data_IF_661099175160
#
_entry.id   IF_661099175160
#
_cell.length_a   1.000
_cell.length_b   1.000
_cell.length_c   1.000
_cell.angle_alpha   90.00
_cell.angle_beta   90.00
_cell.angle_gamma   90.00
#
_symmetry.space_group_name_H-M   'P 1'
#
loop_
_entity.id
_entity.type
_entity.pdbx_description
1 polymer ?
#
# COMPACT_ATOMS: atom_id res chain seq x y z
N UNK A 1 24.06 11.62 -15.89
CA UNK A 1 24.45 10.30 -15.28
C UNK A 1 22.87 9.65 -15.56
N UNK A 2 22.95 8.21 -16.54
CA UNK A 2 22.24 7.54 -16.85
C UNK A 2 22.07 6.74 -15.74
N UNK A 3 20.87 6.57 -14.66
CA UNK A 3 20.61 5.77 -13.65
C UNK A 3 19.66 4.93 -14.15
N UNK A 4 19.89 3.42 -15.38
CA UNK A 4 19.54 2.70 -15.61
C UNK A 4 18.57 2.18 -14.08
N UNK A 5 17.20 2.13 -14.10
CA UNK A 5 16.33 1.30 -13.29
C UNK A 5 16.98 0.19 -13.11
N UNK A 6 17.08 -0.95 -12.37
CA UNK A 6 17.25 -2.07 -12.55
C UNK A 6 15.71 -2.55 -12.90
N UNK A 7 15.76 -3.70 -13.87
CA UNK A 7 14.28 -4.32 -14.19
C UNK A 7 13.17 -4.68 -12.66
N UNK A 8 12.84 -4.15 -12.16
CA UNK A 8 11.77 -4.24 -11.45
C UNK A 8 11.10 -6.24 -11.55
N UNK A 9 12.14 -6.78 -10.71
CA UNK A 9 11.91 -8.58 -11.43
C UNK A 9 11.35 -8.96 -11.69
N UNK A 10 11.65 -9.94 -12.53
CA UNK A 10 11.19 -10.58 -13.68
C UNK A 10 10.18 -11.57 -13.51
N UNK A 11 9.21 -11.64 -12.72
CA UNK A 11 8.39 -12.22 -12.01
C UNK A 11 7.59 -11.98 -11.40
N UNK A 12 7.04 -10.14 -11.28
CA UNK A 12 5.62 -9.58 -11.64
C UNK A 12 5.25 -9.43 -12.84
N UNK A 13 4.52 -10.99 -13.49
CA UNK A 13 3.80 -10.72 -14.11
C UNK A 13 2.49 -9.72 -14.53
N UNK A 14 3.13 -8.48 -15.39
CA UNK A 14 2.52 -7.22 -15.14
C UNK A 14 0.87 -7.31 -16.17
N UNK A 15 1.14 -8.65 -16.54
CA UNK A 15 -0.64 -8.99 -17.38
C UNK A 15 -1.60 -9.19 -15.86
N UNK A 16 -1.30 -9.02 -14.51
CA UNK A 16 -2.08 -9.31 -13.33
C UNK A 16 -2.23 -8.38 -12.48
N UNK A 17 -1.30 -7.33 -12.67
CA UNK A 17 -1.08 -6.11 -12.01
C UNK A 17 -2.52 -5.30 -11.78
N UNK A 18 -3.46 -4.99 -11.03
CA UNK A 18 -4.23 -4.88 -10.44
C UNK A 18 -4.53 -3.07 -9.75
N UNK A 19 -4.16 -2.16 -10.64
CA UNK A 19 -4.36 -0.69 -10.12
C UNK A 19 -5.85 -0.44 -9.53
N UNK A 20 -6.16 -0.92 -8.34
CA UNK A 20 -7.34 -0.65 -8.02
C UNK A 20 -7.62 0.08 -6.45
N UNK A 21 -6.29 0.29 -5.77
CA UNK A 21 -6.58 0.93 -4.82
C UNK A 21 -6.04 2.82 -4.79
N UNK A 22 -6.98 3.52 -4.19
CA UNK A 22 -6.98 4.74 -4.01
C UNK A 22 -6.06 4.97 -2.44
N UNK A 23 -5.05 6.05 -2.54
CA UNK A 23 -4.96 6.42 -1.38
C UNK A 23 -5.49 8.14 -1.20
N UNK A 24 -5.73 8.21 -0.11
CA UNK A 24 -6.38 9.94 0.50
C UNK A 24 -5.68 9.81 1.90
N UNK A 25 -6.20 10.93 2.94
CA UNK A 25 -5.87 11.05 3.91
C UNK A 25 -4.55 12.51 4.08
N UNK A 26 -3.51 12.28 4.74
CA UNK A 26 -2.55 13.20 4.67
C UNK A 26 -1.40 13.28 4.02
N UNK A 27 -0.99 14.24 3.81
CA UNK A 27 0.17 14.83 2.91
C UNK A 27 1.57 14.94 3.16
N UNK A 28 2.03 13.68 3.44
CA UNK A 28 3.46 13.46 4.43
C UNK A 28 4.44 13.47 3.06
N UNK A 29 6.01 14.04 3.37
CA UNK A 29 7.13 13.87 2.40
C UNK A 29 7.08 12.50 2.36
N UNK A 30 6.96 11.38 2.96
CA UNK A 30 6.95 10.01 2.61
C UNK A 30 5.22 9.32 2.19
N UNK A 31 3.93 10.02 2.11
CA UNK A 31 3.35 9.57 1.10
C UNK A 31 3.77 8.59 0.07
N UNK A 32 2.84 7.56 0.05
CA UNK A 32 3.03 6.61 -1.16
C UNK A 32 2.16 7.13 -2.31
N UNK A 33 3.23 7.10 -3.27
CA UNK A 33 2.25 7.91 -4.74
C UNK A 33 1.34 6.71 -4.97
N UNK A 34 1.94 5.25 -5.62
CA UNK A 34 0.84 4.29 -5.59
C UNK A 34 0.76 2.78 -4.73
N UNK A 35 -0.35 2.29 -5.24
CA UNK A 35 -0.68 0.80 -4.55
C UNK A 35 -1.21 0.26 -5.30
N UNK A 36 -1.13 -0.51 -5.77
CA UNK A 36 -1.11 -1.72 -6.20
C UNK A 36 -1.10 -3.61 -6.13
N UNK A 37 -1.59 -4.62 -6.61
CA UNK A 37 -1.65 -5.77 -6.15
C UNK A 37 -1.37 -6.70 -7.89
N UNK A 38 -0.96 -7.81 -7.47
CA UNK A 38 -0.86 -9.42 -8.41
C UNK A 38 -1.91 -10.18 -8.32
N UNK A 39 -2.67 -10.16 -7.23
CA UNK A 39 -3.63 -11.02 -7.11
C UNK A 39 -3.53 -12.11 -5.52
N UNK A 40 -2.08 -11.70 -5.26
CA UNK A 40 -1.50 -12.27 -3.89
C UNK A 40 -0.97 -11.51 -2.98
N UNK A 41 0.01 -10.52 -3.19
CA UNK A 41 0.32 -9.58 -2.74
C UNK A 41 0.18 -8.00 -3.02
N UNK A 42 0.09 -7.22 -2.18
CA UNK A 42 -0.24 -5.69 -2.37
C UNK A 42 1.23 -5.04 -2.47
N UNK A 43 1.52 -4.15 -3.16
CA UNK A 43 2.90 -3.29 -3.52
C UNK A 43 2.04 -1.94 -3.22
N UNK A 44 3.06 -1.56 -2.34
CA UNK A 44 2.44 0.21 -2.30
C UNK A 44 4.16 0.94 -2.40
N UNK A 45 4.06 1.75 -3.99
CA UNK A 45 5.41 2.55 -4.49
C UNK A 45 5.02 3.57 -3.36
N UNK A 46 6.46 3.98 -2.70
CA UNK A 46 6.67 5.22 -1.86
C UNK A 46 7.36 5.97 -2.82
N UNK A 47 7.64 7.50 -2.62
CA UNK A 47 8.79 8.56 -3.20
C UNK A 47 10.32 7.85 -2.81
N UNK A 48 11.40 8.28 -3.91
CA UNK A 48 12.59 7.68 -3.31
C UNK A 48 13.00 7.81 -2.07
N UNK A 49 12.94 9.22 -1.67
CA UNK A 49 13.28 10.02 -0.20
C UNK A 49 13.05 9.37 0.56
N UNK A 50 11.76 8.30 0.85
CA UNK A 50 11.38 7.68 1.95
C UNK A 50 11.89 7.14 2.88
N UNK A 51 13.49 6.04 1.56
CA UNK A 51 14.38 5.32 2.85
C UNK A 51 15.16 6.12 3.50
N UNK A 52 15.26 7.58 3.59
CA UNK A 52 16.25 8.33 4.77
C UNK A 52 15.60 8.65 5.75
N UNK A 53 14.17 8.75 6.15
CA UNK A 53 13.22 8.84 7.00
C UNK A 53 12.86 7.44 7.92
N UNK A 54 11.85 7.85 8.73
CA UNK A 54 11.16 6.86 9.17
C UNK A 54 10.45 5.85 8.88
N UNK A 55 9.89 4.55 8.31
CA UNK A 55 9.57 3.60 7.80
C UNK A 55 7.77 3.46 8.47
N UNK A 56 6.75 4.03 8.10
CA UNK A 56 5.46 4.23 8.58
C UNK A 56 4.90 2.43 9.07
N UNK A 57 4.07 2.24 9.77
CA UNK A 57 3.85 1.26 10.17
C UNK A 57 2.49 0.98 9.57
N UNK A 58 1.75 -0.79 9.00
CA UNK A 58 0.97 -0.52 7.99
C UNK A 58 -0.25 -1.20 8.90
N UNK A 59 -1.21 -0.81 9.18
CA UNK A 59 -2.38 -1.49 10.12
C UNK A 59 -3.07 -1.72 8.61
N UNK A 60 -3.56 -3.06 8.28
CA UNK A 60 -5.07 -3.34 8.04
C UNK A 60 -6.04 -3.18 8.31
N UNK A 61 -7.50 -2.40 7.52
CA UNK A 61 -8.33 -2.37 8.50
C UNK A 61 -9.14 -3.46 8.29
N UNK A 62 -9.67 -4.11 9.41
CA UNK A 62 -10.47 -4.80 9.11
C UNK A 62 -12.27 -4.57 8.70
N UNK A 63 -12.96 -5.77 8.60
CA UNK A 63 -14.72 -5.18 8.37
C UNK A 63 -15.40 -4.40 9.18
N UNK A 64 -14.98 -4.94 10.75
CA UNK A 64 -14.73 -3.92 12.32
C UNK A 64 -14.37 -2.83 12.49
N UNK A 65 -13.48 -1.79 11.40
CA UNK A 65 -12.82 -1.18 11.24
C UNK A 65 -11.62 -0.84 12.46
N UNK A 66 -10.82 -2.42 12.91
CA UNK A 66 -10.11 -2.55 13.60
C UNK A 66 -8.75 -2.40 12.97
N UNK A 67 -7.62 -2.08 13.09
CA UNK A 67 -6.49 -1.85 12.55
C UNK A 67 -6.00 -2.81 12.79
N UNK A 68 -5.24 -3.80 12.22
CA UNK A 68 -4.41 -4.74 12.18
C UNK A 68 -2.84 -4.66 11.87
N UNK A 69 -1.57 -4.80 12.64
CA UNK A 69 -0.47 -4.94 12.21
C UNK A 69 -0.55 -5.94 11.13
N UNK A 70 -0.34 -5.83 9.78
CA UNK A 70 0.62 -7.03 9.13
C UNK A 70 2.21 -7.00 8.85
N UNK A 71 2.37 -7.71 9.00
CA UNK A 71 4.13 -8.22 8.52
C UNK A 71 4.01 -7.59 6.49
N UNK A 72 4.87 -7.01 6.72
CA UNK A 72 5.72 -6.11 5.27
C UNK A 72 6.79 -6.19 5.02
N UNK A 73 6.95 -6.92 3.96
CA UNK A 73 8.12 -6.45 3.42
C UNK A 73 9.06 -5.21 3.13
N UNK A 74 9.89 -4.43 3.66
CA UNK A 74 10.46 -2.99 2.13
C UNK A 74 11.67 -3.49 1.54
N UNK A 75 11.29 -3.08 0.28
CA UNK A 75 11.89 -2.93 -0.43
C UNK A 75 12.13 -2.13 -1.45
N UNK A 76 12.78 -0.87 -1.21
CA UNK A 76 12.90 0.68 -1.82
C UNK A 76 12.85 0.10 -3.34
N UNK A 77 12.07 1.30 -4.32
CA UNK A 77 11.02 2.29 -3.19
C UNK A 77 9.45 1.38 -2.44
N UNK A 78 9.64 0.11 -2.25
CA UNK A 78 7.93 -0.28 -2.28
C UNK A 78 8.08 -1.20 -1.06
N UNK A 79 6.69 -1.01 -0.75
CA UNK A 79 6.10 -2.06 0.46
C UNK A 79 5.32 -3.28 -0.27
N UNK A 80 6.16 -4.46 0.35
CA UNK A 80 5.25 -5.49 0.22
C UNK A 80 4.58 -6.26 1.41
N UNK A 81 3.66 -6.51 0.64
CA UNK A 81 2.40 -7.08 2.08
C UNK A 81 2.20 -7.78 1.41
N UNK A 82 2.40 -9.52 2.14
CA UNK A 82 2.31 -11.08 1.78
C UNK A 82 0.73 -11.61 1.71
N UNK A 83 0.26 -10.42 1.66
CA UNK A 83 -1.64 -10.39 2.15
C UNK A 83 -2.43 -9.52 1.05
N UNK A 84 -3.71 -9.43 0.27
CA UNK A 84 -4.68 -8.57 0.01
C UNK A 84 -5.52 -8.18 1.25
N UNK A 85 -5.74 -6.77 0.72
CA UNK A 85 -6.79 -6.16 1.74
C UNK A 85 -7.67 -5.57 1.44
N UNK A 86 -8.82 -5.02 2.17
CA UNK A 86 -9.81 -3.72 1.55
C UNK A 86 -9.56 -3.09 1.95
N UNK A 87 -9.05 -2.44 2.96
CA UNK A 87 -8.32 -0.83 3.20
C UNK A 87 -7.26 -0.80 3.95
N UNK A 88 -6.28 -0.33 3.66
CA UNK A 88 -5.39 -0.20 5.19
C UNK A 88 -4.89 1.62 5.51
N UNK A 89 -4.47 1.35 6.43
CA UNK A 89 -3.44 2.62 7.26
C UNK A 89 -2.32 2.70 6.98
N UNK A 90 -1.83 3.52 6.57
CA UNK A 90 0.07 4.12 7.23
C UNK A 90 -0.18 4.87 8.39
N UNK A 91 0.77 4.77 9.47
CA UNK A 91 0.54 5.85 10.61
C UNK A 91 2.11 5.89 11.19
N UNK A 92 2.14 7.35 11.26
CA UNK A 92 3.59 8.16 11.74
C UNK A 92 3.21 9.22 12.08
N UNK A 93 4.07 9.26 13.48
CA UNK A 93 4.15 10.49 14.53
C UNK A 93 3.15 10.64 15.74
N UNK A 94 3.15 8.93 16.04
CA UNK A 94 1.89 9.58 17.42
C UNK A 94 0.89 10.03 17.46
N UNK A 95 0.33 10.76 18.83
CA UNK A 95 -0.42 10.94 18.65
C UNK A 95 -1.12 12.22 17.91
N UNK A 96 -1.80 12.52 17.05
CA UNK A 96 -1.84 13.57 15.58
C UNK A 96 -1.30 13.13 14.79
N UNK A 97 -0.68 11.89 14.90
CA UNK A 97 0.61 11.58 13.64
C UNK A 97 -0.29 11.45 12.21
N UNK A 98 0.34 11.43 10.89
CA UNK A 98 -0.02 11.75 9.91
C UNK A 98 -0.61 10.39 9.34
N UNK A 99 -1.66 10.30 9.31
CA UNK A 99 -2.26 9.00 8.53
C UNK A 99 -2.75 9.16 6.84
N UNK A 100 -2.02 8.00 5.84
CA UNK A 100 -2.51 8.00 4.75
C UNK A 100 -3.18 6.85 4.76
N UNK A 101 -4.25 6.84 4.17
CA UNK A 101 -5.57 5.79 3.80
C UNK A 101 -5.20 5.18 2.67
N UNK A 102 -5.11 3.76 2.47
CA UNK A 102 -5.15 3.14 1.20
C UNK A 102 -6.50 2.12 0.96
N UNK A 103 -7.13 2.16 -0.07
CA UNK A 103 -8.40 1.92 0.19
C UNK A 103 -8.97 1.14 -1.46
N UNK A 104 -9.46 -0.15 -1.26
CA UNK A 104 -9.47 -1.22 -2.97
C UNK A 104 -10.62 -0.03 -3.23
N UNK A 105 -10.97 0.09 -3.94
CA UNK A 105 -11.84 0.90 -5.36
C UNK A 105 -12.93 -0.18 -5.81
N UNK A 106 -12.06 -1.54 -5.34
CA UNK A 106 -13.45 -2.50 -6.38
C UNK A 106 -14.28 -3.70 -5.47
N UNK A 107 -14.00 -2.85 -3.84
CA UNK A 107 -14.75 -3.11 -2.61
C UNK A 107 -16.33 -3.04 -2.60
N UNK A 108 -16.86 -2.40 -3.97
CA UNK A 108 -18.24 -2.13 -4.00
C UNK A 108 -19.30 -2.73 -4.69
N UNK A 109 -18.43 -3.50 -5.47
CA UNK A 109 -19.48 -4.63 -6.14
C UNK A 109 -19.76 -6.18 -5.35
N UNK A 110 -19.02 -6.14 -4.79
CA UNK A 110 -19.33 -7.48 -3.42
C UNK A 110 -20.06 -7.92 -2.79
N UNK A 111 -20.78 -6.40 -2.03
CA UNK A 111 -21.21 -6.88 -0.92
C UNK A 111 -22.82 -6.47 -1.48
N UNK A 112 -23.33 -5.91 -2.66
CA UNK A 112 -24.76 -6.17 -3.11
C UNK A 112 -25.56 -6.99 -3.70
N UNK A 113 -24.54 -8.69 -3.90
CA UNK A 113 -25.38 -9.53 -4.36
C UNK A 113 -25.87 -10.32 -2.69
N UNK A 114 -26.18 -10.24 -1.44
CA UNK A 114 -27.07 -10.93 -0.75
C UNK A 114 -28.49 -11.19 -1.10
N UNK A 115 -29.02 -12.18 -1.80
CA UNK A 115 -30.57 -12.03 -1.91
C UNK A 115 -31.37 -12.31 -0.46
#
# INVERSE_FOLDING_TARGET
FSSAAAPVDTGLALEKIRFRYAISGSNPPWKPQRAFDDGEKVYIQFPLGIAQGELPPLFVIGTQGDGQLVNYRFRSPYYIVDRLFGAAELRLGGDGGDVVRIERRDGVVGAARRN
#
